data_IF_665216484385
#
_entry.id   IF_665216484385
#
_cell.length_a   1.000
_cell.length_b   1.000
_cell.length_c   1.000
_cell.angle_alpha   90.00
_cell.angle_beta   90.00
_cell.angle_gamma   90.00
#
_symmetry.space_group_name_H-M   'P 1'
#
loop_
_entity.id
_entity.type
_entity.pdbx_description
1 polymer ?
#
# COMPACT_ATOMS: atom_id res chain seq x y z
N UNK A 1 15.32 -26.90 19.94
CA UNK A 1 14.12 -26.55 19.90
C UNK A 1 13.90 -26.82 18.02
N UNK A 2 13.78 -28.19 17.76
CA UNK A 2 13.71 -28.37 15.97
C UNK A 2 12.70 -28.10 15.43
N UNK A 3 12.23 -26.96 14.57
CA UNK A 3 11.13 -26.49 13.67
C UNK A 3 11.32 -27.62 12.56
N UNK A 4 10.90 -28.39 12.08
CA UNK A 4 10.71 -29.42 11.04
C UNK A 4 9.60 -28.10 9.69
N UNK A 5 9.82 -27.76 9.09
CA UNK A 5 9.29 -27.09 8.14
C UNK A 5 8.50 -28.24 6.90
N UNK A 6 8.09 -29.00 7.10
CA UNK A 6 6.95 -29.48 6.06
C UNK A 6 6.61 -28.43 4.77
N UNK A 7 6.93 -28.98 3.91
CA UNK A 7 6.66 -28.47 2.17
C UNK A 7 4.62 -29.03 2.27
N UNK A 8 4.09 -27.59 2.47
CA UNK A 8 2.59 -28.03 1.90
C UNK A 8 2.65 -27.93 0.45
N UNK A 9 2.81 -28.86 -0.43
CA UNK A 9 1.83 -28.57 -1.61
C UNK A 9 0.95 -27.68 -1.77
N UNK A 10 1.00 -27.51 -3.02
CA UNK A 10 -0.35 -26.46 -3.93
C UNK A 10 -1.20 -27.87 -3.64
N UNK A 11 -2.30 -27.96 -2.89
CA UNK A 11 -3.59 -28.83 -3.34
C UNK A 11 -4.61 -27.75 -3.94
N UNK A 12 -4.96 -28.37 -5.59
CA UNK A 12 -5.75 -27.99 -6.21
C UNK A 12 -7.02 -28.81 -5.22
N UNK A 13 -7.79 -27.70 -5.18
CA UNK A 13 -8.90 -28.20 -4.26
C UNK A 13 -9.83 -27.99 -5.76
N UNK A 14 -10.14 -29.04 -6.56
CA UNK A 14 -11.67 -29.31 -7.45
C UNK A 14 -12.82 -29.72 -6.95
N UNK A 15 -13.86 -29.06 -6.75
CA UNK A 15 -15.36 -29.80 -6.49
C UNK A 15 -16.31 -29.26 -5.82
N UNK A 16 -16.79 -28.06 -6.32
CA UNK A 16 -18.60 -27.74 -7.00
C UNK A 16 -19.24 -27.90 -6.05
N UNK A 17 -19.67 -26.16 -6.68
CA UNK A 17 -21.34 -26.24 -6.62
C UNK A 17 -21.63 -25.49 -7.74
N UNK A 18 -22.52 -26.33 -8.25
CA UNK A 18 -22.60 -25.87 -9.94
C UNK A 18 -23.55 -24.28 -9.89
N UNK A 19 -22.72 -23.66 -10.82
CA UNK A 19 -23.34 -22.54 -11.48
C UNK A 19 -24.09 -23.23 -12.93
N UNK A 20 -25.62 -22.42 -12.71
CA UNK A 20 -26.36 -23.01 -14.17
C UNK A 20 -26.15 -22.53 -15.37
N UNK A 21 -25.71 -23.23 -16.22
CA UNK A 21 -25.76 -23.20 -17.50
C UNK A 21 -26.53 -21.91 -18.34
N UNK A 22 -26.19 -20.83 -18.84
CA UNK A 22 -27.06 -20.23 -19.91
C UNK A 22 -27.57 -18.59 -19.63
N UNK A 23 -26.85 -17.93 -18.96
CA UNK A 23 -27.18 -16.63 -19.21
C UNK A 23 -26.02 -16.14 -20.11
N UNK A 24 -26.39 -15.41 -21.55
CA UNK A 24 -25.39 -14.42 -22.08
C UNK A 24 -24.79 -13.29 -21.18
N UNK A 25 -23.54 -13.41 -21.44
CA UNK A 25 -22.81 -12.51 -20.33
C UNK A 25 -23.52 -10.65 -20.21
N UNK A 26 -23.63 -10.53 -19.07
CA UNK A 26 -24.07 -9.66 -18.22
C UNK A 26 -23.29 -8.45 -18.63
N UNK A 27 -23.33 -7.54 -19.69
CA UNK A 27 -22.45 -5.97 -19.91
C UNK A 27 -23.43 -5.89 -19.07
N UNK A 28 -23.10 -4.65 -18.18
CA UNK A 28 -23.73 -3.38 -17.48
C UNK A 28 -25.54 -3.61 -16.56
N UNK A 29 -24.81 -4.54 -15.66
CA UNK A 29 -25.33 -4.84 -14.07
C UNK A 29 -24.77 -3.96 -13.05
N UNK A 30 -25.44 -2.75 -12.35
CA UNK A 30 -24.70 -1.78 -11.98
C UNK A 30 -25.51 -2.00 -10.86
N UNK A 31 -26.77 -3.44 -10.24
CA UNK A 31 -26.88 -3.35 -9.08
C UNK A 31 -26.07 -3.77 -7.72
N UNK A 32 -24.88 -4.16 -8.09
CA UNK A 32 -24.39 -5.03 -7.29
C UNK A 32 -23.13 -3.59 -6.21
N UNK A 33 -23.57 -2.37 -7.35
CA UNK A 33 -22.65 -1.07 -6.54
C UNK A 33 -23.89 -0.28 -5.52
N UNK A 34 -25.24 -0.04 -5.61
CA UNK A 34 -26.37 -0.03 -5.00
C UNK A 34 -27.30 0.31 -6.00
N UNK A 35 -28.49 1.23 -5.50
CA UNK A 35 -29.80 2.09 -5.85
C UNK A 35 -29.21 2.05 -7.65
N UNK A 36 -29.72 1.77 -8.47
CA UNK A 36 -29.86 2.37 -10.23
C UNK A 36 -30.60 3.39 -10.20
N UNK A 37 -31.66 3.66 -9.35
CA UNK A 37 -32.67 4.89 -9.41
C UNK A 37 -32.35 6.47 -9.84
N UNK A 38 -31.24 6.75 -10.29
CA UNK A 38 -30.72 8.09 -10.19
C UNK A 38 -31.56 8.96 -9.22
N UNK A 39 -32.75 9.41 -9.18
CA UNK A 39 -33.72 10.11 -8.03
C UNK A 39 -33.89 9.35 -6.56
N UNK A 40 -33.38 8.42 -6.38
CA UNK A 40 -32.93 7.79 -4.83
C UNK A 40 -31.69 8.35 -4.93
N UNK A 41 -30.75 8.23 -5.29
CA UNK A 41 -29.87 8.67 -5.15
C UNK A 41 -29.09 10.13 -4.73
N UNK A 42 -28.35 10.24 -3.86
CA UNK A 42 -28.40 11.90 -2.70
C UNK A 42 -27.24 12.32 -4.33
N UNK A 43 -27.39 13.57 -4.59
CA UNK A 43 -27.01 14.66 -5.53
C UNK A 43 -25.17 15.02 -4.54
N UNK A 44 -25.54 14.51 -3.65
CA UNK A 44 -24.35 15.53 -2.57
C UNK A 44 -24.34 14.39 -1.25
N UNK A 45 -23.21 14.25 -0.55
CA UNK A 45 -23.49 13.74 0.94
C UNK A 45 -21.55 13.60 1.76
N UNK A 46 -21.60 13.69 2.83
CA UNK A 46 -20.32 13.62 3.47
C UNK A 46 -20.83 13.00 4.60
N UNK A 47 -19.59 11.89 5.12
CA UNK A 47 -20.09 11.18 6.52
C UNK A 47 -19.62 12.53 7.75
N UNK A 48 -20.01 11.78 8.56
CA UNK A 48 -19.83 12.33 9.83
C UNK A 48 -18.53 12.35 9.89
N UNK A 49 -18.30 11.40 10.90
CA UNK A 49 -16.53 11.26 10.54
C UNK A 49 -15.14 11.70 9.87
N UNK A 50 -14.79 12.36 9.99
CA UNK A 50 -13.68 13.01 9.24
C UNK A 50 -12.28 12.48 9.48
N UNK A 51 -12.22 11.84 8.16
CA UNK A 51 -10.49 10.69 7.62
C UNK A 51 -9.67 11.87 8.06
N UNK A 52 -8.63 11.36 9.26
CA UNK A 52 -7.62 11.99 9.69
C UNK A 52 -6.77 12.05 8.37
N UNK A 53 -5.97 14.00 8.67
CA UNK A 53 -5.00 13.51 7.60
C UNK A 53 -3.56 12.75 8.79
N UNK A 54 -2.98 12.40 7.69
CA UNK A 54 -1.93 11.24 8.14
C UNK A 54 -0.60 11.52 6.68
N UNK A 55 0.79 10.41 6.58
CA UNK A 55 1.45 10.15 5.77
C UNK A 55 1.23 8.81 5.27
N UNK A 56 1.63 8.55 4.22
CA UNK A 56 2.00 7.27 3.42
C UNK A 56 2.89 6.38 3.78
N UNK A 57 3.51 7.30 5.00
CA UNK A 57 4.74 6.46 5.35
C UNK A 57 5.77 5.66 4.79
N UNK A 58 6.72 6.79 3.89
CA UNK A 58 7.27 6.56 2.51
C UNK A 58 8.35 4.81 2.79
N UNK A 59 8.34 3.86 2.22
CA UNK A 59 9.46 3.19 2.61
C UNK A 59 10.96 3.80 1.76
N UNK A 60 10.88 4.93 1.30
CA UNK A 60 12.11 5.36 1.02
C UNK A 60 12.75 5.74 2.31
N UNK A 61 11.47 5.75 3.25
CA UNK A 61 12.02 6.53 4.30
C UNK A 61 12.39 5.50 5.71
N UNK A 62 12.34 4.31 5.38
CA UNK A 62 11.75 3.25 6.43
C UNK A 62 10.52 3.48 7.25
N UNK A 63 9.10 3.53 6.67
CA UNK A 63 7.88 3.18 6.54
C UNK A 63 7.89 4.09 8.30
N UNK A 64 7.24 3.71 9.38
CA UNK A 64 7.15 4.15 10.60
C UNK A 64 8.69 3.88 11.41
N UNK A 65 9.45 3.39 10.82
CA UNK A 65 10.88 3.28 11.57
C UNK A 65 11.37 5.08 11.15
N UNK A 66 11.20 5.58 10.39
CA UNK A 66 11.36 7.02 9.97
C UNK A 66 11.57 7.75 11.52
N UNK A 67 12.42 8.37 12.35
CA UNK A 67 12.64 9.66 13.28
C UNK A 67 11.93 10.82 12.88
N UNK A 68 10.63 11.01 12.08
CA UNK A 68 10.25 12.18 11.54
C UNK A 68 10.47 13.20 12.55
N UNK A 69 10.82 13.71 13.25
CA UNK A 69 10.73 14.65 14.62
C UNK A 69 12.38 15.12 14.45
N UNK A 70 13.56 14.23 13.85
CA UNK A 70 14.72 14.89 14.14
C UNK A 70 14.67 16.13 13.04
N UNK A 71 14.03 16.53 11.90
CA UNK A 71 13.87 17.41 11.00
C UNK A 71 13.63 18.53 11.51
N UNK A 72 12.02 18.49 12.71
CA UNK A 72 11.38 19.35 12.94
C UNK A 72 11.26 19.95 13.80
N UNK A 73 11.68 19.01 15.39
CA UNK A 73 10.96 19.43 16.51
C UNK A 73 12.04 20.18 17.34
N UNK A 74 12.52 20.57 18.02
CA UNK A 74 13.54 21.83 18.91
C UNK A 74 14.12 20.66 19.29
N UNK A 75 13.44 20.26 20.15
CA UNK A 75 14.06 18.95 21.47
C UNK A 75 14.74 17.66 20.59
N UNK A 76 14.78 17.64 18.87
CA UNK A 76 15.59 16.61 18.47
C UNK A 76 16.62 17.23 17.68
N UNK A 77 16.91 18.62 17.96
CA UNK A 77 17.87 19.22 17.18
C UNK A 77 19.45 18.63 17.59
N UNK A 78 20.32 17.86 16.75
CA UNK A 78 21.78 17.36 17.34
C UNK A 78 21.68 16.00 17.40
N UNK A 79 20.39 15.38 17.35
CA UNK A 79 20.16 14.10 17.61
C UNK A 79 20.61 12.92 16.40
N UNK A 80 21.61 11.93 16.78
CA UNK A 80 22.30 11.28 15.34
C UNK A 80 21.21 10.84 14.82
N UNK A 81 20.94 10.36 13.94
CA UNK A 81 20.15 9.80 12.85
C UNK A 81 20.32 8.32 13.11
N UNK A 82 21.49 8.20 13.30
CA UNK A 82 22.09 6.77 13.69
C UNK A 82 22.15 6.35 15.07
N UNK A 83 21.74 6.96 15.91
CA UNK A 83 22.14 6.52 17.31
C UNK A 83 21.34 4.97 17.65
N UNK A 84 21.78 4.25 18.16
CA UNK A 84 21.07 3.44 19.11
C UNK A 84 20.08 3.68 19.80
N UNK A 85 18.53 2.94 19.72
CA UNK A 85 17.37 3.35 20.25
C UNK A 85 17.41 3.40 21.86
N UNK A 86 18.34 2.65 22.15
CA UNK A 86 18.40 2.31 23.63
C UNK A 86 19.60 3.66 23.79
N UNK A 87 20.13 4.02 23.37
CA UNK A 87 20.91 5.03 23.29
C UNK A 87 20.39 6.23 24.00
N UNK A 88 19.36 6.52 23.20
CA UNK A 88 18.51 7.98 22.75
C UNK A 88 17.57 7.30 24.36
N UNK A 89 17.12 6.41 24.82
CA UNK A 89 16.41 6.08 25.81
C UNK A 89 17.12 6.63 27.62
N UNK A 90 18.31 6.27 27.10
CA UNK A 90 19.38 6.33 28.26
C UNK A 90 19.95 7.74 28.18
N UNK A 91 20.04 8.21 27.34
CA UNK A 91 20.53 10.00 27.27
C UNK A 91 18.81 10.60 28.09
N UNK A 92 17.77 10.78 27.47
CA UNK A 92 16.60 10.79 28.10
C UNK A 92 16.18 11.41 26.57
N UNK A 93 16.55 11.01 25.71
CA UNK A 93 16.10 11.57 24.27
C UNK A 93 14.46 10.74 23.56
N UNK A 94 14.03 10.02 24.17
CA UNK A 94 12.82 8.79 24.13
C UNK A 94 12.08 9.61 23.16
N UNK A 95 11.77 10.73 23.69
CA UNK A 95 10.57 11.90 22.56
C UNK A 95 11.45 11.62 21.37
N UNK A 96 12.66 11.36 20.45
CA UNK A 96 12.88 11.36 19.27
C UNK A 96 13.26 10.23 18.47
N UNK A 97 12.60 9.33 19.55
CA UNK A 97 12.50 7.88 18.64
C UNK A 97 11.33 8.21 17.64
N UNK A 98 11.28 7.00 16.51
CA UNK A 98 9.93 6.74 15.83
C UNK A 98 9.36 5.84 16.24
N UNK A 99 8.27 5.27 15.36
CA UNK A 99 6.94 4.63 15.87
C UNK A 99 7.62 3.62 16.20
N UNK A 100 7.96 2.57 15.14
CA UNK A 100 8.65 1.30 15.28
C UNK A 100 9.66 1.25 16.88
N UNK A 101 10.28 2.33 17.28
CA UNK A 101 11.36 2.06 18.40
C UNK A 101 10.67 2.07 19.39
N UNK A 102 9.54 2.83 19.39
CA UNK A 102 8.98 2.93 20.64
C UNK A 102 8.10 2.00 20.58
N UNK A 103 7.72 1.62 20.05
CA UNK A 103 6.88 -0.10 19.82
C UNK A 103 7.84 -1.00 20.82
N UNK A 104 8.93 -1.08 20.00
CA UNK A 104 10.26 -1.88 20.33
C UNK A 104 10.41 -1.63 22.39
N UNK A 105 10.02 -0.54 22.50
CA UNK A 105 9.90 -0.29 23.62
C UNK A 105 8.87 -1.20 24.59
N UNK A 106 7.89 -0.57 24.23
CA UNK A 106 6.40 -1.00 24.64
C UNK A 106 6.47 -2.82 24.62
N UNK A 107 6.72 -3.06 23.73
CA UNK A 107 7.02 -4.74 23.68
C UNK A 107 8.77 -5.12 24.61
N UNK A 108 9.80 -4.58 24.75
CA UNK A 108 10.24 -4.77 25.82
C UNK A 108 11.93 -5.34 25.01
N UNK A 109 11.58 -5.02 23.88
CA UNK A 109 12.84 -5.49 22.87
C UNK A 109 13.74 -4.82 22.04
N UNK A 110 13.72 -3.53 22.93
CA UNK A 110 14.97 -2.39 22.22
C UNK A 110 16.34 -2.76 22.26
N UNK A 111 16.92 -3.96 22.98
CA UNK A 111 17.78 -4.09 23.69
C UNK A 111 18.33 -5.06 22.84
N UNK A 112 17.57 -5.40 22.33
CA UNK A 112 17.44 -6.49 20.92
C UNK A 112 17.88 -5.66 19.58
N UNK A 113 17.89 -4.62 19.02
CA UNK A 113 17.86 -3.77 18.14
C UNK A 113 19.52 -3.86 17.74
N UNK A 114 19.47 -4.63 16.63
CA UNK A 114 21.24 -4.98 16.31
C UNK A 114 20.92 -3.71 15.31
N UNK A 115 20.54 -2.34 15.23
CA UNK A 115 20.88 -1.03 14.34
C UNK A 115 21.75 -0.99 13.74
N UNK A 116 23.33 -0.98 13.99
CA UNK A 116 24.27 -0.56 13.51
C UNK A 116 24.28 -1.70 12.31
N UNK A 117 24.14 -2.82 12.32
CA UNK A 117 24.16 -4.01 11.30
C UNK A 117 22.99 -3.71 10.32
N UNK A 118 21.80 -3.71 10.96
CA UNK A 118 20.76 -3.45 10.06
C UNK A 118 20.85 -2.01 8.77
N UNK A 119 21.60 -0.98 9.31
CA UNK A 119 22.05 0.37 8.61
C UNK A 119 23.24 -0.45 7.48
N UNK A 120 24.03 -1.41 7.88
CA UNK A 120 24.78 -2.13 6.86
C UNK A 120 24.02 -2.57 6.24
N UNK A 121 22.83 -3.15 6.40
CA UNK A 121 22.22 -4.65 5.49
C UNK A 121 21.38 -3.51 4.82
N UNK A 122 20.66 -2.56 5.28
CA UNK A 122 20.26 -1.40 3.95
C UNK A 122 21.11 -1.14 3.20
N UNK A 123 22.17 -0.45 3.59
CA UNK A 123 23.34 0.41 2.69
C UNK A 123 23.97 -0.13 1.30
N UNK A 124 23.73 -1.77 1.88
CA UNK A 124 24.66 -2.96 1.13
C UNK A 124 23.87 -2.79 0.29
N UNK A 125 22.50 -3.72 0.80
CA UNK A 125 20.94 -3.61 -0.29
C UNK A 125 21.10 -2.73 -0.76
N UNK A 126 20.84 -0.92 -0.82
CA UNK A 126 20.76 -0.38 -1.65
C UNK A 126 21.74 0.00 -2.48
N UNK A 127 22.95 -0.43 -2.43
CA UNK A 127 24.07 0.05 -3.07
C UNK A 127 24.42 -1.28 -4.17
N UNK A 128 24.22 -2.89 -3.73
CA UNK A 128 23.87 -3.43 -4.62
C UNK A 128 23.18 -4.04 -5.03
N UNK A 129 21.78 -4.38 -4.76
CA UNK A 129 20.25 -5.02 -5.49
C UNK A 129 20.06 -4.09 -5.94
N UNK A 130 19.66 -2.36 -5.67
CA UNK A 130 18.89 -1.79 -6.67
C UNK A 130 18.72 -2.06 -8.03
N UNK A 131 20.11 -1.60 -8.57
CA UNK A 131 19.94 -1.88 -10.06
C UNK A 131 19.68 -3.13 -10.64
N UNK A 132 20.29 -4.14 -10.12
CA UNK A 132 19.70 -5.37 -10.49
C UNK A 132 18.11 -5.74 -10.05
N UNK A 133 17.68 -5.11 -9.36
CA UNK A 133 16.16 -5.28 -9.03
C UNK A 133 15.43 -4.64 -9.77
N UNK A 134 15.65 -3.33 -10.24
CA UNK A 134 14.82 -2.38 -11.22
C UNK A 134 15.18 -3.27 -12.94
N UNK A 135 16.14 -3.73 -13.13
CA UNK A 135 16.36 -3.94 -14.30
C UNK A 135 15.95 -5.79 -14.64
N UNK A 136 15.64 -6.67 -13.14
CA UNK A 136 14.97 -7.51 -13.40
C UNK A 136 13.42 -7.13 -13.63
N UNK A 137 13.15 -5.89 -13.14
CA UNK A 137 11.59 -5.61 -13.15
C UNK A 137 11.30 -5.26 -14.53
N UNK A 138 12.38 -4.20 -14.88
CA UNK A 138 11.99 -4.04 -16.56
C UNK A 138 11.95 -4.97 -17.77
N UNK A 139 12.85 -6.58 -17.05
CA UNK A 139 12.37 -7.25 -17.92
C UNK A 139 11.02 -8.67 -17.93
N UNK A 140 10.69 -8.35 -17.12
CA UNK A 140 9.30 -9.00 -16.64
C UNK A 140 8.16 -8.40 -17.44
N UNK A 141 8.46 -7.13 -17.06
CA UNK A 141 7.19 -6.43 -17.81
C UNK A 141 7.45 -6.95 -19.30
N UNK A 142 8.21 -6.73 -20.02
CA UNK A 142 8.94 -7.15 -21.31
C UNK A 142 8.48 -8.96 -21.78
N UNK A 143 8.82 -9.69 -20.77
CA UNK A 143 8.59 -11.09 -20.93
C UNK A 143 7.55 -11.22 -20.67
N UNK A 144 6.62 -10.86 -20.11
CA UNK A 144 4.76 -10.98 -19.76
C UNK A 144 3.99 -10.49 -21.27
N UNK A 145 4.79 -9.31 -21.61
CA UNK A 145 4.21 -9.09 -22.54
C UNK A 145 4.37 -9.90 -24.28
N UNK A 146 6.03 -10.79 -24.13
CA UNK A 146 5.94 -11.54 -25.07
C UNK A 146 5.56 -12.97 -24.66
N UNK A 147 5.00 -13.27 -23.54
CA UNK A 147 4.13 -14.61 -23.22
C UNK A 147 2.82 -14.27 -23.74
N UNK A 148 2.24 -13.05 -23.66
CA UNK A 148 0.88 -13.14 -24.23
C UNK A 148 0.73 -13.43 -25.39
N UNK A 149 1.76 -12.67 -26.06
CA UNK A 149 1.89 -12.38 -27.82
C UNK A 149 2.10 -14.11 -28.07
N UNK A 150 3.31 -15.14 -27.22
CA UNK A 150 3.52 -16.04 -27.87
C UNK A 150 2.77 -17.66 -26.70
N UNK A 151 1.80 -17.66 -26.90
CA UNK A 151 0.88 -18.42 -26.05
C UNK A 151 1.70 -20.39 -26.55
N UNK A 152 2.28 -20.76 -25.60
CA UNK A 152 2.39 -22.31 -25.29
C UNK A 152 4.11 -22.36 -25.56
N UNK A 153 4.95 -20.99 -26.42
CA UNK A 153 6.34 -21.02 -26.53
C UNK A 153 7.11 -20.88 -24.88
N UNK A 154 8.16 -21.16 -25.00
CA UNK A 154 9.05 -21.30 -23.79
C UNK A 154 10.31 -19.78 -23.84
N UNK A 155 9.26 -18.79 -23.26
CA UNK A 155 9.98 -17.36 -22.73
C UNK A 155 12.04 -17.40 -22.43
N UNK A 156 12.06 -18.80 -21.78
CA UNK A 156 13.27 -19.05 -21.53
C UNK A 156 14.71 -18.67 -22.18
N UNK A 157 13.98 -19.15 -23.93
CA UNK A 157 14.89 -19.07 -24.88
C UNK A 157 15.03 -17.69 -25.67
N UNK A 158 13.99 -16.88 -25.06
CA UNK A 158 14.25 -15.42 -25.61
C UNK A 158 15.76 -15.04 -24.98
N UNK A 159 16.03 -13.87 -25.52
CA UNK A 159 17.66 -13.24 -25.16
C UNK A 159 17.49 -12.09 -23.74
N UNK A 160 16.29 -11.73 -23.27
CA UNK A 160 15.70 -10.91 -22.46
C UNK A 160 15.22 -12.00 -21.50
N UNK A 161 14.70 -13.34 -21.90
CA UNK A 161 14.58 -14.17 -21.01
C UNK A 161 15.93 -15.07 -20.28
N UNK A 162 16.99 -15.04 -20.96
CA UNK A 162 17.88 -15.60 -20.55
C UNK A 162 19.23 -14.86 -19.67
N UNK A 163 18.98 -13.21 -20.21
CA UNK A 163 18.97 -12.25 -19.24
C UNK A 163 18.35 -11.91 -17.55
N UNK A 164 17.21 -12.16 -17.55
CA UNK A 164 16.49 -12.31 -16.60
C UNK A 164 17.01 -13.56 -15.91
N UNK A 165 17.12 -14.85 -16.68
CA UNK A 165 18.20 -15.67 -15.63
C UNK A 165 19.13 -15.54 -14.84
N UNK A 166 20.13 -14.68 -15.50
CA UNK A 166 21.39 -14.20 -15.36
C UNK A 166 21.52 -13.38 -13.73
N UNK A 167 20.54 -12.33 -14.30
CA UNK A 167 20.02 -10.94 -13.32
C UNK A 167 19.69 -11.70 -12.36
N UNK A 168 18.59 -12.18 -12.15
CA UNK A 168 18.01 -13.51 -10.71
C UNK A 168 19.17 -13.94 -10.24
N UNK A 169 20.05 -15.06 -11.31
CA UNK A 169 21.07 -15.73 -9.90
C UNK A 169 22.35 -14.50 -9.34
N UNK A 170 22.66 -13.74 -10.42
CA UNK A 170 23.37 -12.53 -9.57
C UNK A 170 22.73 -12.29 -8.67
N UNK A 171 21.36 -11.72 -7.86
CA UNK A 171 20.85 -10.87 -7.33
C UNK A 171 20.82 -12.12 -6.60
N UNK A 172 20.58 -13.01 -6.37
CA UNK A 172 20.45 -14.37 -5.46
C UNK A 172 22.16 -14.90 -4.81
N UNK A 173 22.68 -14.29 -5.43
CA UNK A 173 24.34 -14.66 -5.18
C UNK A 173 24.77 -13.28 -4.21
N UNK A 174 24.53 -11.95 -4.25
CA UNK A 174 24.61 -10.86 -3.60
C UNK A 174 23.36 -10.94 -2.40
N UNK A 175 22.95 -11.43 -2.52
CA UNK A 175 21.86 -11.39 -1.76
C UNK A 175 22.34 -12.47 -0.05
N UNK A 176 23.00 -13.57 -0.70
CA UNK A 176 23.41 -14.34 0.19
C UNK A 176 24.50 -14.01 0.52
N UNK A 177 25.51 -12.67 0.15
CA UNK A 177 26.44 -11.90 0.79
C UNK A 177 26.29 -10.89 1.48
N UNK A 178 24.96 -10.73 1.56
CA UNK A 178 23.86 -9.41 2.96
C UNK A 178 24.52 -9.92 4.19
N UNK A 179 24.73 -9.22 5.05
CA UNK A 179 24.56 -9.40 6.61
C UNK A 179 23.85 -10.06 6.96
N UNK A 180 23.70 -11.26 7.71
CA UNK A 180 22.70 -12.16 8.15
C UNK A 180 22.06 -11.69 9.48
N UNK A 181 20.75 -10.83 9.17
CA UNK A 181 20.00 -9.88 10.14
C UNK A 181 19.00 -10.82 10.76
N UNK A 182 18.97 -11.13 12.05
CA UNK A 182 17.07 -11.34 12.42
C UNK A 182 16.71 -10.43 12.24
N UNK A 183 15.08 -10.74 12.34
CA UNK A 183 13.73 -9.59 12.83
C UNK A 183 12.75 -9.74 13.47
N UNK A 184 13.23 -9.73 14.76
CA UNK A 184 13.64 -9.87 16.08
C UNK A 184 12.22 -8.61 16.51
N UNK A 185 12.50 -7.30 16.10
CA UNK A 185 12.08 -6.26 16.55
C UNK A 185 11.11 -5.32 15.54
N UNK A 186 9.96 -4.30 16.19
CA UNK A 186 9.59 -3.46 15.08
C UNK A 186 10.13 -2.52 13.95
N UNK A 187 11.44 -2.37 14.63
CA UNK A 187 12.76 -1.58 13.81
C UNK A 187 13.47 -1.90 12.70
N UNK A 188 13.57 -3.86 13.19
CA UNK A 188 14.18 -4.21 12.29
C UNK A 188 13.26 -4.81 11.14
N UNK A 189 12.16 -4.79 11.67
CA UNK A 189 11.03 -5.50 10.11
C UNK A 189 10.62 -4.60 9.45
N UNK A 190 10.54 -3.36 10.47
CA UNK A 190 10.63 -1.98 8.96
C UNK A 190 11.36 -1.56 8.28
N UNK A 191 12.67 -1.84 8.67
CA UNK A 191 13.88 -1.57 8.03
C UNK A 191 14.17 -2.64 7.03
N UNK A 192 13.92 -3.66 7.27
CA UNK A 192 13.84 -5.51 6.34
C UNK A 192 13.05 -4.94 5.46
N UNK A 193 11.37 -4.92 5.13
CA UNK A 193 10.82 -5.40 4.54
C UNK A 193 9.84 -4.33 4.58
N UNK A 194 10.15 -3.33 5.03
CA UNK A 194 9.50 -2.14 4.67
C UNK A 194 10.23 -0.60 4.48
N UNK A 195 11.07 -0.65 3.92
CA UNK A 195 12.39 0.40 4.38
C UNK A 195 13.75 0.13 2.93
N UNK A 196 15.04 0.66 3.95
CA UNK A 196 16.29 0.65 2.79
C UNK A 196 17.08 -1.21 2.57
N UNK A 197 16.19 -1.54 3.74
CA UNK A 197 16.56 -3.22 3.22
C UNK A 197 15.40 -3.88 2.00
N UNK A 198 14.45 -3.10 1.29
CA UNK A 198 14.01 -3.46 0.03
C UNK A 198 14.86 -2.99 -0.95
N UNK A 199 15.48 -4.07 -2.03
CA UNK A 199 16.21 -3.19 -2.98
C UNK A 199 15.03 -2.94 -4.15
N UNK A 200 15.56 -1.79 -4.69
CA UNK A 200 14.59 -1.14 -5.82
C UNK A 200 13.09 -0.48 -5.25
N UNK A 201 13.56 0.10 -3.87
CA UNK A 201 12.40 0.46 -2.87
C UNK A 201 11.93 1.63 -4.31
N UNK A 202 10.68 1.92 -4.91
CA UNK A 202 10.68 3.32 -5.32
C UNK A 202 9.65 3.87 -4.30
N UNK A 203 10.13 5.65 -5.02
CA UNK A 203 9.23 6.75 -4.24
C UNK A 203 7.80 6.44 -3.74
N UNK A 204 6.82 6.02 -4.19
CA UNK A 204 5.51 6.22 -3.83
C UNK A 204 5.17 4.79 -3.32
N UNK A 205 6.25 4.16 -2.73
CA UNK A 205 5.98 2.81 -2.01
C UNK A 205 5.72 3.17 -0.46
N UNK A 206 4.61 2.88 0.04
CA UNK A 206 4.27 3.05 1.95
C UNK A 206 3.23 2.25 1.66
N UNK A 207 2.70 2.61 3.39
CA UNK A 207 1.20 2.07 3.94
C UNK A 207 0.36 3.10 3.81
N UNK A 208 -0.11 3.64 2.13
CA UNK A 208 -0.91 4.64 1.72
C UNK A 208 -2.75 3.48 2.14
N UNK A 209 -2.28 2.24 1.67
CA UNK A 209 -4.04 1.47 2.04
C UNK A 209 -4.02 1.58 3.32
N UNK A 210 -3.08 1.24 4.10
CA UNK A 210 -3.44 0.94 5.62
C UNK A 210 -3.65 2.21 6.23
N UNK A 211 -3.27 3.85 5.89
CA UNK A 211 -3.35 4.97 6.37
C UNK A 211 -4.50 5.45 5.64
N UNK A 212 -5.17 4.74 4.89
CA UNK A 212 -6.58 5.35 4.63
C UNK A 212 -7.83 4.71 5.02
N UNK A 213 -7.96 3.30 5.23
CA UNK A 213 -8.03 2.41 6.08
C UNK A 213 -8.21 3.14 7.89
N UNK A 214 -7.35 3.01 8.28
CA UNK A 214 -7.28 3.98 9.40
C UNK A 214 -7.43 5.08 9.42
N UNK A 215 -7.65 6.17 8.68
CA UNK A 215 -8.31 7.30 8.85
C UNK A 215 -9.37 7.24 8.37
N UNK A 216 -10.17 6.29 8.29
CA UNK A 216 -11.78 6.22 7.94
C UNK A 216 -12.19 5.48 9.42
N UNK A 217 -11.49 4.51 10.07
CA UNK A 217 -11.66 3.56 10.96
C UNK A 217 -11.76 3.95 12.07
N UNK A 218 -10.23 4.67 12.34
CA UNK A 218 -9.98 5.46 13.80
C UNK A 218 -10.61 7.03 14.42
N UNK A 219 -10.80 7.41 15.39
CA UNK A 219 -11.11 8.74 15.63
C UNK A 219 -8.96 8.72 15.74
N UNK A 220 -9.19 10.46 15.57
CA UNK A 220 -7.80 10.77 15.17
C UNK A 220 -7.55 10.91 16.83
N UNK A 221 -5.92 10.72 16.50
CA UNK A 221 -5.22 11.06 17.78
C UNK A 221 -4.57 12.47 18.27
N UNK A 222 -5.17 12.94 18.86
CA UNK A 222 -4.51 14.54 19.15
C UNK A 222 -4.24 15.03 20.34
N UNK A 223 -3.79 13.70 21.31
CA UNK A 223 -3.14 13.86 22.35
C UNK A 223 -1.91 13.20 22.77
N UNK A 224 -0.92 13.79 23.26
CA UNK A 224 0.39 12.65 23.58
C UNK A 224 -0.66 11.99 24.67
N UNK A 225 0.54 10.67 24.41
CA UNK A 225 0.27 9.55 25.52
C UNK A 225 1.11 9.26 25.91
N UNK A 226 1.59 8.83 27.57
CA UNK A 226 2.56 8.41 28.13
C UNK A 226 2.31 6.64 28.23
N UNK A 227 3.62 6.39 28.42
CA UNK A 227 3.78 4.45 28.33
C UNK A 227 4.85 4.37 29.69
N UNK A 228 4.79 3.93 30.66
CA UNK A 228 6.08 3.78 31.32
C UNK A 228 6.29 2.10 31.65
N UNK A 229 7.47 1.60 31.48
CA UNK A 229 7.84 -0.04 31.57
C UNK A 229 9.61 0.01 31.95
N UNK A 230 9.73 -0.83 33.60
CA UNK A 230 10.46 -0.53 33.83
C UNK A 230 10.53 0.67 34.69
N UNK A 231 10.27 1.71 34.87
CA UNK A 231 10.65 2.84 35.79
C UNK A 231 11.03 3.89 34.61
N UNK A 232 10.58 3.63 33.64
CA UNK A 232 11.03 4.70 32.16
C UNK A 232 9.80 4.94 31.61
N UNK A 233 9.31 6.22 31.20
CA UNK A 233 8.60 6.74 31.07
C UNK A 233 8.72 7.32 29.54
N UNK A 234 8.24 7.45 28.19
CA UNK A 234 7.80 7.35 26.59
C UNK A 234 6.63 8.07 26.45
N UNK A 235 7.03 9.43 25.98
CA UNK A 235 5.36 9.42 25.58
C UNK A 235 5.46 9.53 24.28
N UNK A 236 4.41 8.97 22.95
CA UNK A 236 3.69 8.80 22.52
C UNK A 236 2.81 10.26 21.62
N UNK A 237 3.69 10.99 20.60
CA UNK A 237 2.94 12.01 19.85
C UNK A 237 1.78 11.61 19.17
N UNK A 238 0.92 12.46 18.75
CA UNK A 238 -0.42 12.21 17.66
C UNK A 238 0.44 11.56 16.57
N UNK A 239 1.64 11.81 16.13
CA UNK A 239 1.90 11.59 14.66
C UNK A 239 2.49 9.86 14.75
N UNK A 240 3.43 9.48 16.06
CA UNK A 240 3.24 8.26 16.63
C UNK A 240 1.84 6.83 16.71
N UNK A 241 1.06 7.44 17.12
CA UNK A 241 -0.03 6.75 16.95
C UNK A 241 -0.90 6.67 15.93
N UNK A 242 -0.48 7.40 15.32
CA UNK A 242 -1.03 7.90 13.73
C UNK A 242 -0.28 7.02 12.75
N UNK A 243 1.06 6.76 12.90
CA UNK A 243 2.15 5.33 12.42
C UNK A 243 1.36 4.17 13.05
N UNK A 244 1.68 3.61 14.28
CA UNK A 244 1.19 2.63 15.09
C UNK A 244 -0.17 2.09 14.57
N UNK A 245 -1.00 2.68 14.37
CA UNK A 245 -2.34 2.49 13.86
C UNK A 245 -2.19 2.60 12.28
N UNK A 246 -2.02 2.79 11.58
CA UNK A 246 -1.32 2.72 9.97
C UNK A 246 -0.85 1.52 10.12
N UNK A 247 0.03 0.94 10.63
CA UNK A 247 0.20 -0.14 10.79
C UNK A 247 -0.20 -1.48 11.15
N UNK A 248 -1.37 -1.40 12.22
CA UNK A 248 -2.60 -1.99 12.15
C UNK A 248 -3.49 -2.76 11.45
N UNK A 249 -3.33 -2.00 10.74
CA UNK A 249 -4.74 -1.53 9.39
C UNK A 249 -4.01 -2.47 7.89
N UNK A 250 -2.67 -2.60 7.55
CA UNK A 250 -1.73 -2.95 6.39
C UNK A 250 -2.19 -4.36 5.92
N UNK A 251 -2.70 -5.43 6.62
CA UNK A 251 -3.40 -6.37 6.48
C UNK A 251 -4.89 -6.78 6.52
N UNK A 252 -5.81 -5.55 6.66
CA UNK A 252 -6.97 -6.01 6.75
C UNK A 252 -7.91 -6.36 5.49
N UNK A 253 -9.11 -7.05 5.99
CA UNK A 253 -9.27 -7.31 4.57
C UNK A 253 -10.58 -6.54 4.26
N UNK A 254 -10.82 -6.52 2.94
CA UNK A 254 -11.49 -5.33 2.04
C UNK A 254 -12.02 -5.90 1.64
N UNK A 255 -13.59 -5.52 1.07
CA UNK A 255 -14.62 -5.59 0.07
C UNK A 255 -13.88 -4.59 -1.13
N UNK A 256 -13.57 -5.35 -1.95
CA UNK A 256 -12.35 -4.57 -3.31
C UNK A 256 -13.70 -4.66 -4.98
N UNK A 257 -13.77 -3.78 -5.08
CA UNK A 257 -14.39 -2.82 -6.45
C UNK A 257 -13.85 -2.47 -7.64
N UNK A 258 -13.10 -3.20 -8.78
CA UNK A 258 -12.69 -2.92 -9.99
C UNK A 258 -11.29 -4.14 -10.05
N UNK A 259 -10.17 -3.46 -10.63
CA UNK A 259 -9.23 -4.34 -10.49
C UNK A 259 -7.84 -3.80 -10.95
N UNK A 260 -6.55 -4.14 -10.66
CA UNK A 260 -5.54 -3.54 -11.14
C UNK A 260 -4.95 -2.97 -12.58
N UNK A 261 -4.42 -1.66 -12.97
CA UNK A 261 -4.09 -1.47 -13.54
C UNK A 261 -3.35 -2.38 -14.73
N UNK A 262 -2.29 -3.09 -13.50
CA UNK A 262 -1.43 -4.42 -14.64
C UNK A 262 -2.27 -5.72 -14.38
N UNK A 263 -3.52 -5.72 -14.14
CA UNK A 263 -4.24 -7.11 -13.92
C UNK A 263 -3.60 -7.79 -15.30
N UNK A 264 -3.80 -9.12 -15.27
CA UNK A 264 -3.44 -10.15 -16.95
C UNK A 264 -4.53 -10.16 -17.14
N UNK A 265 -5.98 -10.22 -16.43
CA UNK A 265 -7.20 -10.00 -16.81
C UNK A 265 -7.47 -8.45 -17.38
N UNK A 266 -6.67 -7.37 -17.73
CA UNK A 266 -7.45 -6.22 -17.90
C UNK A 266 -6.34 -6.17 -19.44
N UNK A 267 -7.16 -6.30 -20.52
CA UNK A 267 -6.26 -5.73 -21.62
C UNK A 267 -6.50 -4.61 -21.96
N UNK A 268 -5.66 -3.73 -21.15
CA UNK A 268 -5.02 -2.09 -21.02
C UNK A 268 -6.27 -1.58 -20.28
N UNK A 269 -6.61 0.22 -20.09
CA UNK A 269 -7.31 0.70 -19.55
C UNK A 269 -8.72 0.19 -20.16
N UNK A 270 -9.24 -0.80 -19.28
CA UNK A 270 -10.91 -1.06 -19.83
C UNK A 270 -11.60 -0.42 -18.82
N UNK A 271 -12.70 0.44 -19.60
CA UNK A 271 -13.49 1.30 -18.91
C UNK A 271 -14.67 0.53 -18.09
N UNK A 272 -14.63 -0.65 -18.58
CA UNK A 272 -15.55 -1.63 -17.94
C UNK A 272 -15.13 -2.08 -16.81
N UNK A 273 -14.08 -1.69 -16.43
CA UNK A 273 -13.78 -2.01 -14.86
C UNK A 273 -14.40 -1.72 -13.38
N UNK A 274 -14.35 -0.49 -13.41
CA UNK A 274 -14.92 0.60 -13.04
C UNK A 274 -15.50 2.11 -13.59
N UNK A 275 -17.10 1.05 -13.98
CA UNK A 275 -17.82 2.07 -15.22
C UNK A 275 -18.15 3.42 -14.56
N UNK A 276 -18.49 4.68 -15.25
CA UNK A 276 -18.61 5.97 -14.09
C UNK A 276 -19.91 5.94 -13.52
N UNK A 277 -20.83 5.13 -14.45
CA UNK A 277 -22.12 4.92 -13.30
C UNK A 277 -22.20 4.20 -12.22
N UNK A 278 -21.24 2.87 -11.93
CA UNK A 278 -21.04 2.08 -11.07
C UNK A 278 -20.05 2.98 -9.86
N UNK A 279 -19.31 3.83 -10.16
CA UNK A 279 -18.56 4.61 -9.42
C UNK A 279 -19.33 5.66 -8.93
N UNK A 280 -20.22 6.14 -9.47
CA UNK A 280 -21.62 7.20 -8.92
C UNK A 280 -22.49 6.13 -8.15
N UNK A 281 -22.86 5.13 -8.52
CA UNK A 281 -24.21 4.58 -7.63
C UNK A 281 -23.68 4.08 -6.55
N UNK A 282 -22.06 3.43 -6.65
CA UNK A 282 -21.58 2.56 -5.53
C UNK A 282 -21.07 4.66 -4.09
N UNK A 283 -20.59 5.09 -4.99
CA UNK A 283 -20.46 6.54 -4.16
C UNK A 283 -21.75 7.13 -3.56
N UNK A 284 -22.78 7.25 -4.07
CA UNK A 284 -24.03 7.88 -3.81
C UNK A 284 -24.75 7.31 -2.64
N UNK A 285 -24.49 5.33 -2.92
CA UNK A 285 -24.88 4.42 -1.99
C UNK A 285 -24.28 4.52 -0.65
N UNK A 286 -22.96 4.03 -0.61
CA UNK A 286 -21.92 4.63 0.55
C UNK A 286 -21.84 5.31 1.47
N UNK A 287 -21.72 6.59 0.80
CA UNK A 287 -21.70 7.88 1.43
C UNK A 287 -22.65 8.50 1.85
N UNK A 288 -23.71 9.00 0.32
CA UNK A 288 -25.15 9.30 0.74
C UNK A 288 -25.82 8.39 1.83
N UNK A 289 -26.53 7.18 1.14
CA UNK A 289 -27.50 6.60 2.02
C UNK A 289 -26.87 5.94 3.07
N UNK A 290 -25.57 5.25 3.35
CA UNK A 290 -25.41 4.77 4.23
C UNK A 290 -24.32 5.57 5.12
N UNK A 291 -23.70 6.72 5.12
CA UNK A 291 -22.88 7.56 5.86
C UNK A 291 -21.47 6.68 6.12
N UNK A 292 -21.20 6.19 4.77
CA UNK A 292 -19.74 5.42 4.91
C UNK A 292 -18.67 5.72 3.78
N UNK A 293 -17.69 5.93 4.48
CA UNK A 293 -16.41 6.46 3.71
C UNK A 293 -15.94 5.02 3.19
N UNK A 294 -15.20 4.84 1.80
CA UNK A 294 -14.51 3.99 1.14
C UNK A 294 -13.48 4.55 1.27
N UNK A 295 -12.05 3.71 0.45
CA UNK A 295 -10.84 4.32 -0.16
C UNK A 295 -11.07 3.72 -1.67
N UNK A 296 -10.43 4.92 -2.42
CA UNK A 296 -10.69 4.94 -3.91
C UNK A 296 -8.80 4.69 -4.33
N UNK A 297 -8.00 4.35 -5.39
CA UNK A 297 -7.22 4.41 -5.94
C UNK A 297 -7.48 5.68 -6.93
N UNK A 298 -6.67 6.97 -6.53
CA UNK A 298 -6.94 7.76 -7.28
C UNK A 298 -6.03 8.23 -8.21
N UNK A 299 -5.32 7.44 -8.65
CA UNK A 299 -4.15 6.98 -9.92
C UNK A 299 -4.85 6.32 -10.88
N UNK A 300 -4.39 6.24 -11.72
CA UNK A 300 -5.23 5.31 -13.06
C UNK A 300 -3.85 5.27 -13.92
N UNK A 301 -3.07 4.53 -12.78
CA UNK A 301 -1.24 4.43 -14.04
C UNK A 301 -1.04 3.40 -12.82
N UNK A 302 0.49 2.76 -12.85
CA UNK A 302 1.69 1.86 -12.57
C UNK A 302 1.51 2.29 -10.81
N UNK A 303 1.47 3.10 -10.68
CA UNK A 303 1.54 3.44 -9.35
C UNK A 303 0.13 3.53 -8.47
N UNK A 304 0.00 2.97 -7.17
CA UNK A 304 -1.05 2.95 -6.59
C UNK A 304 -1.05 3.60 -5.54
N UNK A 305 -2.24 4.78 -5.55
CA UNK A 305 -2.43 5.84 -4.64
C UNK A 305 -3.68 5.66 -3.32
N UNK A 306 -3.86 5.20 -2.49
CA UNK A 306 -4.99 4.88 -1.89
C UNK A 306 -5.09 6.53 -1.46
N UNK A 307 -6.58 6.88 -1.01
CA UNK A 307 -7.09 8.06 -0.20
C UNK A 307 -8.45 7.85 0.05
N UNK A 308 -8.81 8.33 1.14
CA UNK A 308 -10.09 8.07 2.07
C UNK A 308 -11.14 9.10 1.27
N UNK A 309 -12.19 8.48 0.92
CA UNK A 309 -13.15 8.95 0.58
C UNK A 309 -14.45 9.78 1.03
N UNK A 310 -14.33 10.90 1.18
CA UNK A 310 -15.39 11.21 2.84
C UNK A 310 -16.48 12.21 2.14
N UNK A 311 -16.68 12.66 0.93
CA UNK A 311 -17.89 13.18 0.79
C UNK A 311 -17.75 13.57 -0.98
N UNK A 312 -19.09 13.72 -1.98
CA UNK A 312 -19.03 13.98 -2.99
C UNK A 312 -19.96 14.71 -3.48
N UNK A 313 -20.44 15.52 -4.28
CA UNK A 313 -21.07 16.45 -4.65
C UNK A 313 -21.32 16.36 -6.81
N UNK A 314 -22.37 15.39 -6.82
CA UNK A 314 -22.36 15.71 -8.26
C UNK A 314 -23.52 16.50 -8.64
N UNK A 315 -23.17 16.69 -10.00
CA UNK A 315 -23.54 17.65 -11.21
C UNK A 315 -24.25 17.07 -12.37
N UNK A 316 -25.64 17.08 -12.83
CA UNK A 316 -26.15 16.90 -13.45
C UNK A 316 -26.84 18.14 -14.41
N UNK A 317 -26.44 18.15 -15.90
CA UNK A 317 -26.12 18.74 -16.97
C UNK A 317 -27.08 17.98 -18.13
N UNK A 318 -27.94 18.44 -19.10
CA UNK A 318 -28.23 18.12 -20.13
C UNK A 318 -27.49 17.95 -21.13
N UNK A 319 -27.19 16.90 -21.38
CA UNK A 319 -26.29 15.77 -22.48
C UNK A 319 -26.54 16.92 -23.89
N UNK A 320 -27.44 17.79 -23.96
CA UNK A 320 -27.82 18.47 -25.23
C UNK A 320 -28.55 19.50 -24.71
N UNK A 321 -27.87 20.84 -25.14
CA UNK A 321 -28.54 21.96 -25.00
C UNK A 321 -30.19 21.57 -25.87
N UNK A 322 -31.53 21.97 -25.33
CA UNK A 322 -32.93 21.55 -26.08
C UNK A 322 -32.92 22.58 -27.13
N UNK A 323 -32.24 24.17 -26.47
CA UNK A 323 -31.77 25.64 -27.68
C UNK A 323 -31.32 24.99 -28.43
N UNK A 324 -30.53 24.18 -28.61
CA UNK A 324 -29.52 24.19 -29.84
C UNK A 324 -29.85 24.30 -31.10
N UNK A 325 -29.64 25.09 -32.02
CA UNK A 325 -30.07 24.89 -33.60
C UNK A 325 -29.60 23.81 -33.51
N UNK A 326 -30.89 23.00 -34.60
CA UNK A 326 -30.59 21.61 -35.46
C UNK A 326 -29.51 21.51 -36.14
N UNK A 327 -28.21 20.66 -35.89
CA UNK A 327 -26.64 20.69 -36.50
C UNK A 327 -27.24 20.41 -38.13
N UNK A 328 -27.15 21.23 -38.51
CA UNK A 328 -26.70 21.05 -40.48
C UNK A 328 -26.46 19.72 -41.00
N UNK A 329 -27.57 19.03 -41.44
CA UNK A 329 -26.95 17.70 -41.76
C UNK A 329 -25.68 17.45 -42.76
N UNK A 330 -24.62 17.02 -41.99
CA UNK A 330 -23.44 16.93 -43.01
C UNK A 330 -23.78 16.01 -43.55
N UNK A 331 -24.04 15.57 -45.31
CA UNK A 331 -24.22 14.66 -46.15
C UNK A 331 -23.03 14.30 -46.01
N UNK A 332 -22.74 12.48 -45.93
CA UNK A 332 -21.57 12.53 -45.89
C UNK A 332 -21.18 11.65 -47.34
#
# INVERSE_FOLDING_TARGET
MTIRTKKIALSVSAGLLAAAAGAPALAFDNSHYGDTRINELPAKARIAHRPWVGSWWAYTRNGIAYRHKLGSFAECRGVDAKAEPKTLIDEGKSYCLSAAEKMDFVLGTVDDVEFAKMIEYGDKTQAELTSLQSQIRDLVRKLNSWIADNPGQDWRETDDGKEYLRLNEELETKKAELPQISVDTATEFEHVEHGRGVAGVQGWWGHCNAWAAAALMEDEPRLDAEVTKDGRTITFTPGEVKALLTESWMEHHSSFFGSRHNDPENEGVSYDDVTPAGFHIYTATQIGQQGKGFVIDRFTGDEVWNQPMRSYTSRFEPLYDVDAPEAETVEL
#
